data_IF_668367899114
#
_entry.id   IF_668367899114
#
_cell.length_a   1.000
_cell.length_b   1.000
_cell.length_c   1.000
_cell.angle_alpha   90.00
_cell.angle_beta   90.00
_cell.angle_gamma   90.00
#
_symmetry.space_group_name_H-M   'P 1'
#
loop_
_entity.id
_entity.type
_entity.pdbx_description
1 polymer ?
#
# COMPACT_ATOMS: atom_id res chain seq x y z
N UNK A 1 -13.83 13.64 -9.23
CA UNK A 1 -13.28 13.53 -8.17
C UNK A 1 -11.79 14.14 -7.82
N UNK A 2 -10.98 13.34 -8.55
CA UNK A 2 -9.72 13.58 -8.79
C UNK A 2 -8.81 14.67 -9.42
N UNK A 3 -10.11 14.76 -10.07
CA UNK A 3 -9.37 16.21 -11.35
C UNK A 3 -8.50 17.19 -10.63
N UNK A 4 -9.23 17.67 -9.30
CA UNK A 4 -9.52 18.83 -8.51
C UNK A 4 -8.14 18.72 -7.49
N UNK A 5 -8.07 17.42 -7.44
CA UNK A 5 -6.59 17.29 -6.01
C UNK A 5 -5.53 17.34 -6.99
N UNK A 6 -5.53 17.00 -8.07
CA UNK A 6 -3.94 16.76 -8.88
C UNK A 6 -3.76 18.11 -9.20
N UNK A 7 -4.74 19.23 -9.43
CA UNK A 7 -4.33 20.40 -9.81
C UNK A 7 -4.13 21.29 -8.77
N UNK A 8 -4.69 21.11 -7.71
CA UNK A 8 -4.10 22.08 -6.19
C UNK A 8 -2.76 20.96 -5.56
N UNK A 9 -2.58 20.42 -5.86
CA UNK A 9 -1.18 19.57 -5.49
C UNK A 9 -0.43 20.40 -6.39
N UNK A 10 -0.33 20.46 -7.64
CA UNK A 10 0.78 20.87 -8.92
C UNK A 10 0.82 22.18 -9.08
N UNK A 11 -0.66 23.28 -8.52
CA UNK A 11 -0.59 24.51 -7.89
C UNK A 11 0.49 24.79 -7.03
N UNK A 12 0.04 24.11 -5.73
CA UNK A 12 0.94 24.28 -4.16
C UNK A 12 2.19 24.27 -4.12
N UNK A 13 2.32 23.04 -5.18
CA UNK A 13 4.11 23.00 -5.09
C UNK A 13 4.72 23.55 -6.41
N UNK A 14 3.70 23.73 -7.29
CA UNK A 14 4.84 24.70 -8.26
C UNK A 14 4.60 25.85 -7.68
N UNK A 15 4.13 26.29 -6.89
CA UNK A 15 4.32 28.02 -6.34
C UNK A 15 5.51 28.11 -5.67
N UNK A 16 5.73 26.72 -4.36
CA UNK A 16 6.43 26.85 -3.19
C UNK A 16 8.03 25.96 -3.04
N UNK A 17 8.57 26.01 -4.19
CA UNK A 17 9.50 26.06 -4.72
C UNK A 17 10.83 25.49 -3.89
N UNK A 18 11.53 26.46 -3.07
CA UNK A 18 12.34 26.31 -1.61
C UNK A 18 11.34 26.33 -0.50
N UNK A 19 10.27 26.96 -0.06
CA UNK A 19 9.79 27.18 1.16
C UNK A 19 8.97 25.52 1.14
N UNK A 20 8.57 24.51 0.25
CA UNK A 20 8.21 22.88 0.08
C UNK A 20 9.64 22.12 0.50
N UNK A 21 10.84 22.79 0.40
CA UNK A 21 12.37 22.28 0.65
C UNK A 21 12.23 22.33 2.22
N UNK A 22 12.39 23.46 2.59
CA UNK A 22 12.05 24.07 3.95
C UNK A 22 10.74 23.46 5.02
N UNK A 23 9.62 23.36 4.37
CA UNK A 23 8.83 22.65 5.08
C UNK A 23 8.86 21.32 5.44
N UNK A 24 9.27 20.67 4.44
CA UNK A 24 9.78 19.13 4.32
C UNK A 24 10.66 18.96 5.53
N UNK A 25 11.93 19.74 5.66
CA UNK A 25 12.70 20.05 6.50
C UNK A 25 12.60 20.08 8.28
N UNK A 26 11.21 20.75 8.57
CA UNK A 26 10.73 21.20 9.31
C UNK A 26 9.97 19.68 9.55
N UNK A 27 9.18 19.36 8.44
CA UNK A 27 8.07 18.33 8.96
C UNK A 27 9.03 16.98 9.11
N UNK A 28 10.01 17.02 9.06
CA UNK A 28 11.31 15.52 9.10
C UNK A 28 11.69 15.61 10.64
N UNK A 29 11.55 17.32 11.17
CA UNK A 29 12.47 17.50 12.65
C UNK A 29 11.53 17.45 13.63
N UNK A 30 10.07 16.78 13.63
CA UNK A 30 9.03 17.06 14.38
C UNK A 30 8.35 15.48 14.69
N UNK A 31 8.86 14.87 15.55
CA UNK A 31 8.10 13.88 15.88
C UNK A 31 6.59 13.68 15.50
N UNK A 32 5.93 14.61 15.95
CA UNK A 32 4.31 14.59 15.74
C UNK A 32 3.96 14.44 14.43
N UNK A 33 4.77 14.89 13.37
CA UNK A 33 4.42 15.35 11.97
C UNK A 33 4.78 13.65 11.33
N UNK A 34 6.47 13.41 11.80
CA UNK A 34 6.30 11.80 11.55
C UNK A 34 5.01 11.04 11.90
N UNK A 35 4.69 11.14 13.10
CA UNK A 35 3.69 9.95 13.43
C UNK A 35 2.80 10.19 12.85
N UNK A 36 2.14 11.03 12.50
CA UNK A 36 0.51 11.79 11.56
C UNK A 36 1.30 10.97 10.26
N UNK A 37 2.28 10.78 9.54
CA UNK A 37 2.52 10.92 8.30
C UNK A 37 2.44 9.04 8.32
N UNK A 38 3.13 8.65 9.07
CA UNK A 38 3.56 6.94 9.36
C UNK A 38 2.20 6.18 10.03
N UNK A 39 1.12 6.92 10.55
CA UNK A 39 0.03 6.24 10.52
C UNK A 39 -1.08 6.86 9.37
N UNK A 40 -1.05 7.77 8.92
CA UNK A 40 -1.54 8.09 7.26
C UNK A 40 -1.11 7.16 6.30
N UNK A 41 0.43 7.05 6.14
CA UNK A 41 0.68 5.35 5.48
C UNK A 41 0.13 4.22 5.66
N UNK A 42 0.14 4.05 7.02
CA UNK A 42 -0.35 2.42 7.37
C UNK A 42 -1.95 2.93 6.89
N UNK A 43 -2.84 3.88 7.11
CA UNK A 43 -4.07 3.36 6.93
C UNK A 43 -4.39 3.79 5.70
N UNK A 44 -3.72 4.16 4.69
CA UNK A 44 -3.75 4.09 3.44
C UNK A 44 -2.94 2.70 2.33
N UNK A 45 -2.46 2.08 3.37
CA UNK A 45 -1.74 0.73 2.94
C UNK A 45 -2.82 -0.68 2.35
N UNK A 46 -3.06 -1.35 1.94
CA UNK A 46 -4.17 -2.20 1.50
C UNK A 46 -3.00 -3.78 2.40
N UNK A 47 -4.38 -3.76 3.28
CA UNK A 47 -4.14 -5.28 4.68
C UNK A 47 -4.38 -6.47 3.95
N UNK A 48 -3.68 -7.64 4.12
CA UNK A 48 -4.07 -8.57 4.02
C UNK A 48 -4.45 -9.39 5.44
N UNK A 49 -5.54 -9.75 5.31
CA UNK A 49 -5.71 -10.83 6.47
C UNK A 49 -6.46 -12.27 6.28
N UNK A 50 -6.26 -13.15 7.06
CA UNK A 50 -6.50 -14.41 6.83
C UNK A 50 -7.35 -15.14 7.93
N UNK A 51 -8.20 -15.70 7.58
CA UNK A 51 -9.58 -16.41 8.71
C UNK A 51 -8.64 -17.41 9.38
N UNK A 52 -8.13 -17.28 10.66
CA UNK A 52 -7.44 -18.63 11.59
C UNK A 52 -8.29 -18.83 12.61
N UNK A 53 -8.89 -20.26 12.93
CA UNK A 53 -9.03 -20.05 14.35
C UNK A 53 -10.34 -19.52 14.96
N UNK A 54 -11.08 -18.87 13.87
CA UNK A 54 -12.86 -18.16 13.85
C UNK A 54 -12.69 -16.62 14.04
N UNK A 55 -11.06 -15.96 13.79
CA UNK A 55 -10.65 -14.31 13.87
C UNK A 55 -9.90 -14.24 12.30
N UNK A 56 -9.60 -13.33 12.18
CA UNK A 56 -9.18 -12.50 11.14
C UNK A 56 -7.61 -12.02 11.57
N UNK A 57 -6.41 -12.66 11.05
CA UNK A 57 -4.93 -11.98 11.50
C UNK A 57 -4.32 -11.24 10.53
N UNK A 58 -3.98 -10.84 10.90
CA UNK A 58 -2.89 -9.46 9.97
C UNK A 58 -1.72 -10.87 8.99
N UNK A 59 -1.57 -10.53 8.10
CA UNK A 59 -0.52 -11.70 7.17
C UNK A 59 0.29 -10.78 6.92
N UNK A 60 -0.17 -9.44 6.22
CA UNK A 60 1.18 -8.14 5.81
C UNK A 60 -0.01 -7.02 4.84
N UNK A 61 0.63 -6.23 4.22
CA UNK A 61 0.39 -5.25 3.66
C UNK A 61 1.11 -5.03 2.54
N UNK A 62 0.62 -4.24 2.07
CA UNK A 62 1.49 -3.44 0.56
C UNK A 62 1.10 -1.90 0.49
N UNK A 63 1.77 -1.24 0.88
CA UNK A 63 2.48 0.18 1.20
C UNK A 63 1.97 0.70 -0.35
N UNK A 64 1.28 1.88 0.10
CA UNK A 64 0.83 2.68 -1.12
C UNK A 64 2.18 3.42 -2.47
N UNK A 65 1.53 3.29 -3.08
CA UNK A 65 3.15 3.99 -4.11
C UNK A 65 2.85 5.00 -4.73
N UNK A 66 3.61 6.03 -4.95
CA UNK A 66 3.15 7.33 -5.40
C UNK A 66 3.16 7.63 -6.89
N UNK A 67 3.15 6.89 -7.33
CA UNK A 67 3.10 6.13 -8.91
C UNK A 67 1.71 6.42 -9.59
N UNK A 68 1.50 7.18 -10.65
CA UNK A 68 -0.02 7.24 -11.10
C UNK A 68 -0.22 5.94 -12.25
N UNK A 69 0.92 5.02 -12.07
CA UNK A 69 0.60 3.42 -12.79
C UNK A 69 0.15 2.54 -12.51
N UNK A 70 -0.48 1.77 -13.21
CA UNK A 70 -0.89 0.01 -12.77
C UNK A 70 0.40 -0.66 -12.57
N UNK A 71 0.13 -1.42 -11.25
CA UNK A 71 1.81 -1.70 -10.96
C UNK A 71 1.30 -3.20 -10.66
N UNK A 72 2.08 -4.05 -10.23
CA UNK A 72 1.40 -5.28 -9.66
C UNK A 72 2.70 -5.34 -8.72
N UNK A 73 1.47 -6.07 -7.49
CA UNK A 73 2.78 -6.40 -6.27
C UNK A 73 2.20 -8.15 -5.61
N UNK A 74 3.23 -8.27 -5.26
CA UNK A 74 3.17 -9.97 -4.46
C UNK A 74 3.27 -9.93 -2.96
N UNK A 75 2.25 -10.67 -2.31
CA UNK A 75 2.85 -10.70 -0.82
C UNK A 75 3.10 -11.82 -0.53
N UNK A 76 3.89 -12.53 0.21
CA UNK A 76 4.60 -13.54 0.86
C UNK A 76 3.73 -14.01 1.81
N UNK A 77 3.10 -15.27 2.50
CA UNK A 77 2.58 -15.44 3.88
C UNK A 77 2.33 -16.78 3.63
N UNK A 78 2.63 -17.45 5.04
CA UNK A 78 2.83 -18.83 5.18
C UNK A 78 0.95 -19.07 5.44
N UNK A 79 0.87 -20.34 4.46
CA UNK A 79 -0.43 -20.86 5.72
C UNK A 79 -0.36 -21.64 6.50
N UNK A 80 -1.26 -21.84 7.21
CA UNK A 80 -1.25 -22.69 8.55
C UNK A 80 -1.19 -24.08 8.45
N UNK A 81 -0.25 -25.05 9.02
CA UNK A 81 -0.57 -26.05 9.01
C UNK A 81 -1.59 -27.32 9.39
N UNK A 82 -2.51 -26.39 9.69
CA UNK A 82 -3.76 -27.31 10.21
C UNK A 82 -4.91 -26.17 9.42
N UNK A 83 -4.65 -25.78 8.43
CA UNK A 83 -6.01 -25.18 7.96
C UNK A 83 -6.74 -25.75 6.74
N UNK A 84 -6.66 -26.84 6.67
CA UNK A 84 -7.48 -27.75 5.81
C UNK A 84 -7.52 -27.59 4.18
N UNK A 85 -8.15 -27.46 3.26
CA UNK A 85 -7.99 -27.01 2.12
C UNK A 85 -9.11 -26.06 1.48
N UNK A 86 -9.19 -25.02 2.26
CA UNK A 86 -9.77 -24.01 2.12
C UNK A 86 -8.95 -23.01 2.99
N UNK A 87 -8.74 -21.79 2.38
CA UNK A 87 -8.03 -20.61 2.49
C UNK A 87 -9.37 -19.33 2.31
N UNK A 88 -9.72 -18.95 3.79
CA UNK A 88 -10.18 -17.15 3.50
C UNK A 88 -9.88 -16.05 4.05
N UNK A 89 -9.39 -15.23 2.89
CA UNK A 89 -8.48 -14.12 2.81
C UNK A 89 -9.07 -12.94 2.53
N UNK A 90 -9.27 -11.88 3.37
CA UNK A 90 -9.89 -10.29 3.42
C UNK A 90 -8.78 -9.62 3.18
N UNK A 91 -9.06 -8.38 1.71
CA UNK A 91 -7.99 -7.16 1.71
C UNK A 91 -8.86 -6.00 2.40
N UNK A 92 -8.41 -5.37 3.04
CA UNK A 92 -8.66 -4.06 3.97
C UNK A 92 -8.15 -2.92 3.29
N UNK A 93 -8.34 -1.54 2.72
CA UNK A 93 -8.20 -0.34 2.88
C UNK A 93 -8.92 0.54 3.10
N UNK A 94 -8.41 1.68 3.60
CA UNK A 94 -8.88 3.02 3.08
C UNK A 94 -9.65 3.38 1.44
N UNK A 95 -11.23 3.59 1.90
CA UNK A 95 -11.78 3.87 0.52
C UNK A 95 -11.53 4.98 -0.17
N UNK A 96 -11.51 4.33 -1.84
CA UNK A 96 -11.11 5.14 -2.23
C UNK A 96 -9.48 5.53 -2.55
N UNK A 97 -8.26 4.97 -1.88
CA UNK A 97 -7.35 4.49 -2.05
C UNK A 97 -6.28 3.71 -3.06
N UNK A 98 -7.25 2.75 -3.51
CA UNK A 98 -6.88 1.47 -4.14
C UNK A 98 -8.01 1.21 -5.20
N UNK A 99 -7.32 1.28 -6.39
CA UNK A 99 -8.05 0.63 -7.44
C UNK A 99 -7.25 -0.80 -7.60
N UNK A 100 -8.18 -2.18 -7.18
CA UNK A 100 -7.61 -3.41 -7.45
C UNK A 100 -8.10 -3.66 -8.77
N UNK A 101 -7.62 -4.24 -9.80
CA UNK A 101 -7.77 -4.43 -11.59
C UNK A 101 -8.33 -6.40 -11.24
N UNK A 102 -7.21 -7.03 -10.65
CA UNK A 102 -7.02 -8.03 -10.28
C UNK A 102 -6.59 -8.85 -9.21
N UNK A 103 -6.54 -9.68 -8.79
CA UNK A 103 -5.99 -10.46 -7.17
C UNK A 103 -6.10 -12.03 -7.74
N UNK A 104 -5.08 -12.45 -7.79
CA UNK A 104 -4.75 -14.06 -7.85
C UNK A 104 -3.59 -14.49 -6.81
N UNK A 105 -4.10 -15.93 -5.80
CA UNK A 105 -3.58 -16.44 -5.53
C UNK A 105 -2.52 -17.41 -6.39
N UNK A 106 -0.88 -17.66 -5.66
CA UNK A 106 -0.18 -18.54 -6.26
C UNK A 106 0.65 -19.65 -5.25
N UNK A 107 0.64 -20.59 -5.24
CA UNK A 107 0.71 -21.75 -4.40
C UNK A 107 2.19 -22.02 -4.90
N UNK A 108 2.59 -21.92 -6.09
CA UNK A 108 3.66 -22.35 -7.05
C UNK A 108 4.88 -21.86 -7.07
N UNK A 109 4.76 -20.56 -6.46
CA UNK A 109 5.85 -19.54 -6.95
C UNK A 109 7.06 -19.48 -6.99
N UNK A 110 8.21 -19.41 -7.79
CA UNK A 110 10.08 -20.03 -7.77
C UNK A 110 10.34 -19.22 -6.86
N UNK A 111 11.47 -19.42 -6.19
CA UNK A 111 11.97 -18.69 -5.10
C UNK A 111 12.40 -17.47 -5.17
N UNK A 112 12.17 -16.72 -6.44
CA UNK A 112 12.98 -15.77 -7.50
C UNK A 112 11.80 -14.54 -7.53
N UNK A 113 10.36 -14.90 -7.15
CA UNK A 113 9.60 -13.11 -7.35
C UNK A 113 10.25 -12.59 -6.19
N UNK A 114 11.24 -11.64 -7.12
CA UNK A 114 11.52 -10.03 -6.35
C UNK A 114 9.97 -9.36 -6.19
N UNK A 115 9.78 -9.08 -5.29
CA UNK A 115 8.55 -8.08 -5.31
C UNK A 115 8.55 -6.62 -5.85
N UNK A 116 9.97 -6.49 -6.43
CA UNK A 116 10.53 -5.44 -7.12
C UNK A 116 9.92 -5.78 -8.67
N UNK A 117 10.28 -6.76 -9.14
CA UNK A 117 10.33 -7.35 -10.55
C UNK A 117 8.82 -7.27 -10.92
N UNK A 118 8.19 -6.67 -10.45
CA UNK A 118 6.68 -6.89 -11.37
C UNK A 118 6.27 -5.48 -11.83
N UNK A 119 7.23 -5.43 -13.13
CA UNK A 119 7.37 -4.17 -13.75
C UNK A 119 5.69 -3.28 -14.52
N UNK A 120 5.50 -2.24 -14.17
CA UNK A 120 4.33 -1.33 -15.20
C UNK A 120 3.89 -2.09 -16.20
N UNK A 121 2.30 -2.53 -16.09
CA UNK A 121 1.82 -2.50 -17.34
C UNK A 121 1.78 -1.55 -18.57
N UNK A 122 2.39 -2.24 -19.44
CA UNK A 122 2.24 -1.41 -21.47
C UNK A 122 0.93 -0.85 -21.22
#
# INVERSE_FOLDING_TARGET
NTEISNVLFQQVFGFLGEEALALYQRLDGDPEWVAILEQWRRDCSLHLEMFRGGDWQAVGSILPEANVVPFRRALRFDLPPDGGDTVRLRLSSMADVWRIDAVALACDLPPAIDPEALKPLP
#
